data_IF_429020873482
#
_entry.id   IF_429020873482
#
_cell.length_a   1.000
_cell.length_b   1.000
_cell.length_c   1.000
_cell.angle_alpha   90.00
_cell.angle_beta   90.00
_cell.angle_gamma   90.00
#
_symmetry.space_group_name_H-M   'P 1'
#
loop_
_entity.id
_entity.type
_entity.pdbx_description
1 polymer ?
#
# COMPACT_ATOMS: atom_id res chain seq x y z
N UNK A 1 -45.53 -0.04 5.31
CA UNK A 1 -43.84 -0.63 5.48
C UNK A 1 -42.72 0.53 5.91
N UNK A 2 -42.52 0.89 7.04
CA UNK A 2 -41.54 1.69 7.45
C UNK A 2 -40.02 0.72 7.38
N UNK A 3 -39.38 1.42 6.63
CA UNK A 3 -37.73 1.11 6.21
C UNK A 3 -37.37 1.45 7.07
N UNK A 4 -36.26 0.32 8.28
CA UNK A 4 -35.41 0.16 8.95
C UNK A 4 -34.86 1.71 8.75
N UNK A 5 -34.19 2.48 10.16
CA UNK A 5 -33.65 3.18 10.26
C UNK A 5 -32.27 2.97 9.86
N UNK A 6 -31.89 1.61 10.24
CA UNK A 6 -30.46 0.79 9.60
C UNK A 6 -30.50 1.35 7.77
N UNK A 7 -31.48 0.67 7.64
CA UNK A 7 -31.77 0.54 6.07
C UNK A 7 -31.79 1.67 5.43
N UNK A 8 -32.24 2.73 5.90
CA UNK A 8 -32.17 4.08 5.07
C UNK A 8 -30.48 4.90 5.56
N UNK A 9 -29.57 4.46 6.10
CA UNK A 9 -28.19 5.19 6.46
C UNK A 9 -27.85 4.35 4.96
N UNK A 10 -28.10 2.93 5.28
CA UNK A 10 -27.34 2.52 4.00
C UNK A 10 -27.50 2.31 2.43
N UNK A 11 -28.67 3.00 2.61
CA UNK A 11 -29.12 3.86 1.12
C UNK A 11 -28.53 5.07 1.17
N UNK A 12 -28.32 6.35 2.08
CA UNK A 12 -27.99 7.16 1.68
C UNK A 12 -26.44 7.15 1.39
N UNK A 13 -25.74 6.39 1.55
CA UNK A 13 -24.58 5.94 2.16
C UNK A 13 -23.98 5.76 0.16
N UNK A 14 -24.60 4.29 -0.16
CA UNK A 14 -24.75 3.93 -1.37
C UNK A 14 -25.09 4.69 -2.29
N UNK A 15 -26.03 5.80 -2.40
CA UNK A 15 -26.28 6.81 -3.28
C UNK A 15 -25.06 8.14 -3.34
N UNK A 16 -24.72 8.08 -2.09
CA UNK A 16 -23.43 9.32 -2.43
C UNK A 16 -22.11 8.66 -2.89
N UNK A 17 -21.84 6.93 -2.68
CA UNK A 17 -20.52 6.52 -3.31
C UNK A 17 -20.81 6.48 -4.76
N UNK A 18 -22.14 5.96 -5.51
CA UNK A 18 -22.63 6.46 -6.66
C UNK A 18 -22.19 7.73 -7.35
N UNK A 19 -22.53 8.51 -6.42
CA UNK A 19 -22.27 10.23 -6.99
C UNK A 19 -21.30 10.67 -7.24
N UNK A 20 -20.47 10.19 -6.17
CA UNK A 20 -18.97 10.54 -6.42
C UNK A 20 -18.35 9.49 -7.42
N UNK A 21 -18.86 8.42 -7.62
CA UNK A 21 -18.16 7.49 -9.06
C UNK A 21 -18.29 8.17 -10.18
N UNK A 22 -19.58 8.91 -10.46
CA UNK A 22 -20.06 9.33 -11.57
C UNK A 22 -19.58 10.61 -11.71
N UNK A 23 -18.93 11.54 -10.55
CA UNK A 23 -18.22 13.09 -11.26
C UNK A 23 -16.80 12.26 -11.40
N UNK A 24 -16.16 11.97 -11.18
CA UNK A 24 -15.04 11.18 -11.28
C UNK A 24 -14.91 10.44 -12.82
N UNK A 25 -15.82 10.02 -13.40
CA UNK A 25 -15.70 9.39 -14.72
C UNK A 25 -16.47 11.07 -15.75
N UNK A 26 -16.84 11.74 -14.79
CA UNK A 26 -17.27 12.93 -15.89
C UNK A 26 -16.14 13.98 -16.00
N UNK A 27 -14.89 13.43 -14.87
CA UNK A 27 -13.54 14.56 -15.08
C UNK A 27 -12.88 13.64 -16.32
N UNK A 28 -12.80 12.26 -16.54
CA UNK A 28 -11.98 11.86 -16.83
C UNK A 28 -11.78 12.09 -18.41
N UNK A 29 -13.32 11.98 -19.14
CA UNK A 29 -13.26 12.20 -20.79
C UNK A 29 -12.92 13.60 -21.07
N UNK A 30 -12.62 14.48 -20.43
CA UNK A 30 -11.77 15.70 -20.94
C UNK A 30 -11.05 15.73 -21.37
N UNK A 31 -10.11 14.57 -20.61
CA UNK A 31 -8.89 14.90 -21.52
C UNK A 31 -8.46 13.69 -22.61
N UNK A 32 -9.07 13.14 -23.01
CA UNK A 32 -9.05 11.91 -24.20
C UNK A 32 -9.36 11.98 -25.49
N UNK A 33 -7.87 13.38 -25.85
CA UNK A 33 -7.85 13.98 -26.98
C UNK A 33 -7.34 12.62 -27.99
N UNK A 34 -7.97 12.22 -28.70
CA UNK A 34 -7.86 11.13 -29.95
C UNK A 34 -6.72 11.97 -30.81
N UNK A 35 -5.33 11.12 -30.93
CA UNK A 35 -4.46 11.67 -31.79
C UNK A 35 -4.40 10.70 -33.04
N UNK A 36 -4.65 11.60 -33.72
CA UNK A 36 -4.96 10.91 -34.75
C UNK A 36 -3.45 11.39 -35.65
N UNK A 37 -3.36 10.05 -36.22
CA UNK A 37 -1.83 9.58 -37.06
C UNK A 37 -1.80 9.67 -38.29
N UNK A 38 -1.90 10.97 -38.66
CA UNK A 38 -1.33 10.93 -40.19
C UNK A 38 -0.26 10.39 -41.03
N UNK A 39 0.11 9.14 -41.11
CA UNK A 39 1.25 9.41 -41.87
C UNK A 39 1.11 9.64 -43.79
N UNK A 40 2.54 11.06 -43.77
CA UNK A 40 2.33 11.13 -45.29
C UNK A 40 3.88 10.74 -45.83
N UNK A 41 3.29 10.15 -46.91
CA UNK A 41 4.58 9.50 -47.97
C UNK A 41 4.99 10.75 -48.52
N UNK A 42 6.48 10.93 -48.68
CA UNK A 42 6.65 11.91 -49.90
C UNK A 42 8.25 11.33 -49.43
N UNK A 43 9.21 11.56 -50.88
CA UNK A 43 9.13 11.67 -52.36
C UNK A 43 10.42 11.96 -52.57
N UNK A 44 10.88 11.17 -53.66
CA UNK A 44 12.29 11.35 -54.42
C UNK A 44 12.64 12.83 -55.39
N UNK A 45 13.50 13.14 -55.32
CA UNK A 45 13.86 14.39 -55.85
C UNK A 45 15.92 14.10 -56.84
N UNK A 46 15.32 14.19 -57.91
CA UNK A 46 16.49 13.80 -58.90
C UNK A 46 17.46 15.40 -58.98
N UNK A 47 18.24 14.97 -59.15
CA UNK A 47 19.66 16.36 -59.23
C UNK A 47 19.84 16.36 -61.29
N UNK A 48 19.16 17.50 -61.75
CA UNK A 48 19.38 17.98 -63.22
C UNK A 48 21.14 18.70 -63.72
N UNK A 49 20.91 18.07 -64.81
CA UNK A 49 22.68 18.31 -65.69
C UNK A 49 23.04 19.45 -65.93
N UNK A 50 24.10 19.20 -66.60
CA UNK A 50 25.09 20.45 -67.38
C UNK A 50 25.20 21.49 -67.05
N UNK A 51 26.82 22.54 -66.90
CA UNK A 51 27.07 22.17 -68.41
C UNK A 51 29.30 22.84 -68.55
N UNK A 52 29.66 23.26 -69.12
CA UNK A 52 30.34 22.24 -70.13
C UNK A 52 32.24 22.36 -70.27
N UNK A 53 32.56 21.69 -71.16
CA UNK A 53 33.61 21.70 -71.86
C UNK A 53 34.16 23.06 -72.17
N UNK A 54 35.35 23.19 -72.88
CA UNK A 54 36.29 24.22 -73.38
C UNK A 54 36.57 25.41 -72.58
N UNK A 55 38.42 25.26 -72.47
CA UNK A 55 38.90 25.56 -73.40
C UNK A 55 40.33 25.32 -73.50
N UNK A 56 40.42 24.58 -74.49
CA UNK A 56 42.30 24.56 -75.05
C UNK A 56 43.34 25.61 -74.75
N UNK A 57 44.27 24.59 -73.93
CA UNK A 57 45.38 25.03 -73.85
C UNK A 57 46.50 24.12 -74.38
N UNK A 58 46.94 24.43 -75.32
CA UNK A 58 47.91 23.79 -75.90
C UNK A 58 49.54 23.46 -75.95
N UNK A 59 50.07 23.16 -74.66
CA UNK A 59 51.40 23.24 -74.39
C UNK A 59 51.77 21.83 -73.80
N UNK A 60 51.87 20.93 -74.65
CA UNK A 60 52.31 19.48 -74.32
C UNK A 60 53.97 19.39 -73.88
N UNK A 61 54.38 19.93 -72.58
CA UNK A 61 55.46 20.06 -71.84
C UNK A 61 55.61 18.40 -71.54
N UNK A 62 56.72 18.19 -72.58
CA UNK A 62 57.30 16.56 -71.91
C UNK A 62 57.88 16.17 -70.79
N UNK A 63 57.36 15.25 -69.72
CA UNK A 63 58.17 14.93 -68.21
C UNK A 63 59.43 14.94 -67.86
N UNK A 64 60.24 15.36 -69.48
CA UNK A 64 61.91 15.20 -68.97
C UNK A 64 61.94 16.64 -69.03
N UNK A 65 61.28 17.74 -69.02
CA UNK A 65 61.35 19.02 -69.04
C UNK A 65 60.96 19.93 -67.51
N UNK A 66 60.57 18.29 -67.18
CA UNK A 66 59.82 18.92 -65.08
C UNK A 66 61.03 18.10 -64.14
N UNK A 67 62.47 17.19 -64.81
CA UNK A 67 63.48 17.09 -63.91
C UNK A 67 62.83 16.07 -62.66
N UNK A 68 61.95 15.44 -62.50
CA UNK A 68 61.13 14.43 -61.86
C UNK A 68 62.22 13.42 -62.30
N UNK A 69 63.26 13.00 -61.67
CA UNK A 69 63.65 11.80 -61.25
C UNK A 69 63.63 10.91 -60.14
N UNK A 70 63.30 9.67 -60.21
CA UNK A 70 62.76 8.94 -59.62
C UNK A 70 63.50 8.53 -58.31
N UNK A 71 63.81 8.92 -57.10
CA UNK A 71 64.07 8.08 -56.09
C UNK A 71 63.50 8.63 -54.84
N UNK A 72 62.69 7.84 -54.10
CA UNK A 72 62.60 7.41 -52.76
C UNK A 72 61.30 8.59 -52.08
N UNK A 73 60.26 7.79 -51.76
CA UNK A 73 59.14 8.25 -50.88
C UNK A 73 59.44 8.60 -49.86
N UNK A 74 59.60 9.97 -49.02
CA UNK A 74 60.09 10.63 -48.05
C UNK A 74 59.16 9.59 -46.99
N UNK A 75 59.22 9.83 -46.17
CA UNK A 75 58.46 8.67 -44.88
C UNK A 75 57.92 10.61 -44.48
N UNK A 76 56.91 11.07 -44.53
CA UNK A 76 56.48 12.34 -43.81
C UNK A 76 55.55 12.05 -42.61
N UNK A 77 56.89 12.25 -41.43
CA UNK A 77 56.18 11.81 -40.25
C UNK A 77 56.19 13.95 -39.94
N UNK A 78 54.74 13.84 -39.90
CA UNK A 78 54.66 15.95 -39.31
C UNK A 78 54.24 16.56 -40.26
N UNK A 79 53.15 15.87 -41.21
CA UNK A 79 52.52 17.12 -42.73
C UNK A 79 51.67 18.04 -41.64
N UNK A 80 52.21 19.08 -40.94
CA UNK A 80 50.82 19.87 -40.68
C UNK A 80 50.26 20.54 -41.58
N UNK A 81 49.21 20.30 -42.06
CA UNK A 81 48.51 21.56 -42.69
C UNK A 81 48.70 22.87 -41.82
N UNK A 82 49.16 23.88 -42.74
CA UNK A 82 49.51 25.33 -42.03
C UNK A 82 48.56 26.29 -42.63
N UNK A 83 47.75 25.70 -43.73
CA UNK A 83 46.45 26.66 -44.32
C UNK A 83 45.02 25.99 -43.96
N UNK A 84 44.29 26.70 -44.04
CA UNK A 84 42.48 26.12 -43.95
C UNK A 84 42.73 25.21 -45.72
N UNK A 85 41.90 24.31 -45.48
CA UNK A 85 41.51 23.72 -46.44
C UNK A 85 40.41 24.13 -47.23
N UNK A 86 40.53 24.97 -48.36
CA UNK A 86 39.16 25.81 -49.06
C UNK A 86 39.00 24.48 -50.20
N UNK A 87 37.47 23.52 -49.90
CA UNK A 87 37.00 22.94 -50.57
C UNK A 87 35.73 23.93 -51.51
N UNK A 88 35.83 23.50 -52.73
CA UNK A 88 34.70 24.23 -53.62
C UNK A 88 34.31 22.97 -54.25
N UNK A 89 32.47 22.94 -53.84
CA UNK A 89 31.77 21.88 -54.28
C UNK A 89 31.37 21.15 -53.21
N UNK A 90 30.56 20.79 -53.10
CA UNK A 90 29.91 19.58 -52.51
C UNK A 90 31.15 18.41 -52.16
N UNK A 91 31.75 17.98 -51.64
CA UNK A 91 32.44 16.62 -51.15
C UNK A 91 31.33 15.98 -49.92
N UNK A 92 31.67 14.77 -50.28
CA UNK A 92 31.16 13.66 -49.42
C UNK A 92 32.66 13.36 -48.73
N UNK A 93 32.45 12.94 -47.83
CA UNK A 93 33.78 11.88 -46.99
C UNK A 93 32.45 10.82 -45.70
N UNK A 94 32.69 9.70 -46.74
CA UNK A 94 32.05 8.31 -46.94
C UNK A 94 33.57 7.72 -46.24
N UNK A 95 33.34 7.52 -44.98
CA UNK A 95 33.78 6.84 -43.99
C UNK A 95 33.30 4.75 -44.70
N UNK A 96 34.14 4.32 -45.93
CA UNK A 96 33.82 2.92 -45.90
C UNK A 96 34.65 1.67 -45.00
N UNK A 97 34.01 1.42 -43.90
CA UNK A 97 34.11 0.71 -43.28
C UNK A 97 34.04 -1.27 -44.10
N UNK A 98 34.74 -1.61 -44.59
CA UNK A 98 34.95 -2.50 -44.87
C UNK A 98 35.94 -3.33 -44.02
N UNK A 99 35.55 -4.65 -43.52
CA UNK A 99 35.84 -5.44 -42.19
C UNK A 99 36.87 -5.74 -42.27
N UNK A 100 38.36 -5.36 -43.17
CA UNK A 100 39.54 -5.81 -42.92
C UNK A 100 40.58 -4.89 -43.06
N UNK A 101 39.91 -3.31 -43.00
CA UNK A 101 40.76 -2.05 -43.15
C UNK A 101 40.25 -1.00 -43.51
N UNK A 102 40.26 0.04 -42.04
CA UNK A 102 39.21 1.60 -42.26
C UNK A 102 40.29 2.51 -43.62
N UNK A 103 39.83 2.07 -44.22
CA UNK A 103 40.95 3.12 -45.45
C UNK A 103 39.98 4.81 -45.10
N UNK A 104 40.40 5.64 -44.95
CA UNK A 104 39.71 7.19 -45.01
C UNK A 104 39.98 7.77 -46.45
N UNK A 105 39.32 7.61 -47.51
CA UNK A 105 40.08 7.93 -49.15
C UNK A 105 38.70 9.64 -49.16
N UNK A 106 39.52 10.01 -49.99
CA UNK A 106 39.23 11.43 -50.59
C UNK A 106 39.00 11.76 -52.11
N UNK A 107 37.48 11.58 -52.72
CA UNK A 107 37.13 11.78 -53.86
C UNK A 107 37.22 12.83 -53.92
N UNK A 108 37.48 13.18 -55.30
CA UNK A 108 36.47 14.58 -56.29
C UNK A 108 35.36 14.32 -56.72
N UNK A 109 34.62 16.11 -56.45
CA UNK A 109 33.03 15.70 -56.83
C UNK A 109 33.00 14.82 -58.24
N UNK A 110 33.58 14.73 -59.08
CA UNK A 110 33.76 13.80 -60.41
C UNK A 110 34.31 11.99 -59.78
N UNK A 111 34.36 11.59 -58.68
CA UNK A 111 35.14 10.38 -58.33
C UNK A 111 36.53 9.84 -58.73
N UNK A 112 36.84 11.21 -59.03
CA UNK A 112 38.57 10.37 -59.33
C UNK A 112 39.30 10.62 -58.17
N UNK A 113 40.22 9.62 -57.97
CA UNK A 113 40.86 9.47 -56.40
C UNK A 113 41.92 10.43 -56.35
N UNK A 114 42.32 11.16 -55.36
CA UNK A 114 43.21 12.10 -54.92
C UNK A 114 43.86 11.66 -53.72
N UNK A 115 44.04 10.57 -52.69
CA UNK A 115 44.36 10.31 -51.49
C UNK A 115 43.52 9.52 -50.54
N UNK A 116 44.40 8.19 -50.59
CA UNK A 116 43.59 7.54 -49.38
C UNK A 116 45.26 7.75 -47.99
N UNK A 117 44.40 8.20 -46.87
CA UNK A 117 45.23 7.63 -45.66
C UNK A 117 44.61 6.49 -44.85
N UNK A 118 45.63 5.60 -45.05
CA UNK A 118 45.38 4.21 -44.48
C UNK A 118 45.66 4.05 -42.67
N UNK A 119 44.54 4.50 -42.33
CA UNK A 119 44.79 4.18 -40.82
C UNK A 119 44.60 3.19 -40.02
N UNK A 120 45.96 2.18 -40.17
CA UNK A 120 45.83 1.08 -40.27
C UNK A 120 45.67 0.45 -38.12
N UNK A 121 45.68 1.56 -37.40
CA UNK A 121 46.08 1.60 -36.62
C UNK A 121 45.29 2.79 -35.48
N UNK A 122 44.37 2.07 -34.48
CA UNK A 122 43.69 2.46 -33.36
C UNK A 122 43.24 4.05 -33.46
N UNK A 123 42.48 4.43 -34.22
CA UNK A 123 41.57 6.10 -34.10
C UNK A 123 41.65 6.17 -32.29
N UNK A 124 42.71 6.91 -31.84
CA UNK A 124 42.95 6.72 -29.92
C UNK A 124 42.16 8.62 -30.18
N UNK A 125 40.86 8.60 -30.17
CA UNK A 125 40.36 9.80 -30.39
C UNK A 125 40.82 9.98 -28.83
N UNK A 126 41.94 11.48 -28.63
CA UNK A 126 42.24 11.71 -27.16
C UNK A 126 41.07 12.16 -26.07
N UNK A 127 41.45 12.36 -24.57
CA UNK A 127 40.43 12.49 -23.99
C UNK A 127 39.15 13.43 -24.00
N UNK A 128 38.92 14.15 -24.97
CA UNK A 128 38.36 15.32 -25.24
C UNK A 128 37.24 14.65 -26.95
N UNK A 129 36.34 14.05 -27.27
CA UNK A 129 35.72 13.94 -28.22
C UNK A 129 34.27 15.16 -27.81
N UNK A 130 34.91 16.74 -28.12
CA UNK A 130 34.23 17.38 -28.25
C UNK A 130 33.04 17.41 -29.60
N UNK A 131 31.76 16.95 -29.19
CA UNK A 131 30.54 16.89 -30.33
C UNK A 131 29.54 17.66 -30.48
N UNK A 132 30.57 19.23 -31.00
CA UNK A 132 30.07 20.49 -31.12
C UNK A 132 29.04 20.20 -32.66
N UNK A 133 27.79 19.72 -32.08
CA UNK A 133 26.59 20.01 -33.20
C UNK A 133 25.35 19.80 -33.26
N UNK A 134 24.38 19.99 -33.31
CA UNK A 134 22.76 19.67 -32.89
C UNK A 134 22.54 18.30 -33.48
N UNK A 135 22.92 17.22 -33.02
CA UNK A 135 23.54 15.60 -33.34
C UNK A 135 21.29 15.23 -33.32
N UNK A 136 21.05 14.77 -34.29
CA UNK A 136 20.15 14.18 -34.87
C UNK A 136 18.98 13.23 -33.22
N UNK A 137 18.23 13.40 -32.67
CA UNK A 137 17.32 12.96 -31.94
C UNK A 137 17.06 11.59 -31.66
N UNK A 138 18.29 10.76 -32.11
CA UNK A 138 17.88 8.81 -32.24
C UNK A 138 19.17 9.02 -31.78
N UNK A 139 20.06 9.26 -30.33
CA UNK A 139 21.07 8.48 -30.01
C UNK A 139 20.73 7.10 -29.25
N UNK A 140 20.82 5.90 -29.99
CA UNK A 140 19.87 4.83 -29.31
C UNK A 140 20.96 4.55 -28.39
N UNK A 141 20.79 4.44 -27.03
CA UNK A 141 21.46 4.52 -25.37
C UNK A 141 21.20 3.16 -25.25
N UNK A 142 20.64 2.15 -25.97
CA UNK A 142 20.38 0.72 -25.61
C UNK A 142 21.47 -0.05 -25.15
N UNK A 143 22.72 0.68 -25.48
CA UNK A 143 23.93 -0.65 -25.26
C UNK A 143 24.77 0.44 -24.40
N UNK A 144 24.82 1.73 -24.28
CA UNK A 144 25.72 2.48 -23.17
C UNK A 144 25.40 1.34 -22.15
N UNK A 145 26.53 0.70 -21.64
CA UNK A 145 27.17 0.20 -20.29
C UNK A 145 27.59 1.24 -19.51
N UNK A 146 27.12 2.32 -18.64
CA UNK A 146 27.42 3.22 -17.93
C UNK A 146 28.25 2.36 -16.56
N UNK A 147 28.97 1.30 -16.50
CA UNK A 147 29.46 0.52 -15.48
C UNK A 147 30.53 1.37 -14.61
N UNK A 148 31.18 2.65 -15.73
CA UNK A 148 32.91 3.15 -15.06
C UNK A 148 32.36 4.37 -15.13
N UNK A 149 31.09 4.85 -14.14
CA UNK A 149 31.06 6.31 -14.21
C UNK A 149 31.74 6.54 -12.48
N UNK A 150 33.00 6.66 -12.69
CA UNK A 150 34.09 6.80 -11.43
C UNK A 150 33.53 7.76 -10.92
N UNK A 151 33.22 7.60 -9.70
CA UNK A 151 32.20 8.31 -8.50
C UNK A 151 31.06 8.43 -8.58
N UNK A 152 30.44 7.95 -8.26
CA UNK A 152 28.97 7.56 -7.51
C UNK A 152 29.04 7.79 -6.40
N UNK A 153 30.20 8.09 -5.49
CA UNK A 153 30.31 8.34 -4.11
C UNK A 153 29.15 10.39 -4.23
N UNK A 154 27.95 9.95 -3.95
CA UNK A 154 27.02 10.82 -3.58
C UNK A 154 25.74 11.11 -4.53
N UNK A 155 25.57 10.12 -5.09
CA UNK A 155 23.44 10.61 -5.07
C UNK A 155 23.57 10.41 -3.52
N UNK A 156 24.03 11.35 -3.25
CA UNK A 156 23.41 11.30 -1.63
C UNK A 156 21.70 11.85 -2.46
N UNK A 157 20.76 10.77 -1.54
CA UNK A 157 18.86 11.41 -1.45
C UNK A 157 18.83 12.26 -0.46
N UNK A 158 20.44 12.77 0.23
CA UNK A 158 20.31 14.00 1.43
C UNK A 158 19.89 15.65 1.20
N UNK A 159 19.14 15.76 -0.51
CA UNK A 159 18.11 16.49 -0.35
C UNK A 159 16.49 16.71 -0.71
N UNK A 160 16.72 15.53 0.31
CA UNK A 160 14.98 15.07 1.14
C UNK A 160 15.49 15.73 2.29
N UNK A 161 16.58 16.38 2.81
CA UNK A 161 16.71 17.37 3.79
C UNK A 161 15.51 18.20 3.64
N UNK A 162 14.16 17.98 4.02
CA UNK A 162 13.19 18.80 4.04
C UNK A 162 12.21 18.28 3.86
N UNK A 163 11.92 17.36 3.69
CA UNK A 163 10.63 16.27 4.17
C UNK A 163 11.61 16.04 5.31
N UNK A 164 10.30 16.67 5.88
CA UNK A 164 9.89 15.91 8.00
C UNK A 164 9.81 14.12 7.19
N UNK A 165 10.58 13.67 8.13
CA UNK A 165 10.49 12.09 7.91
C UNK A 165 9.09 11.39 8.07
N UNK A 166 7.85 12.35 8.44
CA UNK A 166 6.38 11.97 8.11
C UNK A 166 5.55 12.52 6.99
N UNK A 167 5.93 12.98 5.71
CA UNK A 167 5.46 13.09 4.47
C UNK A 167 4.56 11.96 4.51
N UNK A 168 4.12 11.13 5.04
CA UNK A 168 3.39 9.83 4.85
C UNK A 168 2.86 10.50 6.32
N UNK A 169 2.11 11.65 6.83
CA UNK A 169 0.71 11.36 7.24
C UNK A 169 -0.76 10.60 7.45
N UNK A 170 -0.39 9.68 6.23
CA UNK A 170 -1.42 8.70 5.85
C UNK A 170 -0.79 7.32 6.82
N UNK A 171 0.35 7.48 6.98
CA UNK A 171 0.74 6.47 7.97
C UNK A 171 1.19 6.53 9.13
N UNK A 172 1.13 7.99 9.50
CA UNK A 172 0.83 8.17 10.94
C UNK A 172 0.00 7.35 11.66
N UNK A 173 0.36 6.44 12.71
CA UNK A 173 -0.79 5.54 13.16
C UNK A 173 -1.93 6.85 14.31
N UNK A 174 -3.02 7.26 13.75
CA UNK A 174 -3.43 7.96 14.77
C UNK A 174 -4.04 6.87 16.11
N UNK A 175 -3.40 6.78 16.75
CA UNK A 175 -3.40 6.18 18.26
C UNK A 175 -4.31 6.21 18.81
N UNK A 176 -5.24 5.41 18.85
CA UNK A 176 -6.32 5.26 19.71
C UNK A 176 -6.83 3.83 20.08
N UNK A 177 -6.59 4.31 21.60
CA UNK A 177 -6.99 2.58 22.37
C UNK A 177 -5.55 2.80 22.85
N UNK A 178 -5.36 1.29 23.73
CA UNK A 178 -4.73 1.21 25.22
C UNK A 178 -3.29 0.24 25.00
N UNK A 179 -2.37 0.55 25.70
CA UNK A 179 -1.03 0.18 25.37
C UNK A 179 -1.52 -0.75 25.52
N UNK A 180 -0.34 -2.05 24.54
CA UNK A 180 -0.10 -3.27 24.25
C UNK A 180 0.28 -3.86 25.65
N UNK A 181 0.83 -3.53 26.73
CA UNK A 181 0.94 -4.50 27.97
C UNK A 181 0.12 -4.09 28.61
N UNK A 182 -1.49 -3.21 28.42
CA UNK A 182 -2.49 -2.89 29.47
C UNK A 182 -2.48 -4.31 30.56
N UNK A 183 -2.50 -3.86 31.92
CA UNK A 183 -2.79 -4.80 32.86
C UNK A 183 -4.00 -4.05 33.78
N UNK A 184 -5.52 -4.01 33.59
CA UNK A 184 -6.11 -3.56 34.44
C UNK A 184 -7.05 -4.56 35.16
N UNK A 185 -7.91 -4.73 35.75
CA UNK A 185 -9.30 -5.71 36.04
C UNK A 185 -10.70 -4.68 36.09
N UNK A 186 -11.68 -5.29 35.46
CA UNK A 186 -12.92 -4.66 35.24
C UNK A 186 -13.95 -5.47 35.94
N UNK A 187 -14.94 -4.20 36.99
CA UNK A 187 -15.94 -5.13 38.11
C UNK A 187 -17.29 -4.02 37.68
N UNK A 188 -18.31 -5.02 37.91
CA UNK A 188 -19.44 -4.13 38.06
C UNK A 188 -20.17 -4.84 39.37
N UNK A 189 -20.84 -3.73 40.31
CA UNK A 189 -21.62 -4.11 41.17
C UNK A 189 -23.01 -3.48 41.51
N UNK A 190 -23.96 -4.64 40.64
CA UNK A 190 -25.33 -4.45 40.37
C UNK A 190 -26.23 -3.52 41.64
N UNK A 191 -25.84 -3.75 42.52
CA UNK A 191 -26.54 -2.76 43.54
C UNK A 191 -26.41 -1.33 43.44
N UNK A 192 -25.17 -1.27 43.30
CA UNK A 192 -25.39 -0.05 43.00
C UNK A 192 -24.87 0.90 41.58
N UNK A 193 -25.21 -0.10 40.52
CA UNK A 193 -25.05 0.35 39.22
C UNK A 193 -23.33 0.72 38.94
N UNK A 194 -22.51 0.10 39.81
CA UNK A 194 -21.16 1.00 39.59
C UNK A 194 -20.55 0.12 38.70
N UNK A 195 -19.73 0.63 37.45
CA UNK A 195 -19.03 -0.06 37.29
C UNK A 195 -17.36 0.33 37.42
N UNK A 196 -16.15 -0.37 37.79
CA UNK A 196 -14.71 0.27 37.92
C UNK A 196 -13.93 -0.13 36.97
N UNK A 197 -13.08 0.57 37.06
CA UNK A 197 -11.84 -0.30 36.16
C UNK A 197 -10.43 -0.01 37.35
N UNK A 198 -9.86 -0.88 37.64
CA UNK A 198 -8.64 -1.06 38.53
C UNK A 198 -7.47 -0.83 38.07
N UNK A 199 -6.65 -0.22 37.24
CA UNK A 199 -5.39 -0.23 36.90
C UNK A 199 -4.58 -1.14 37.70
N UNK A 200 -3.18 -1.98 37.22
CA UNK A 200 -2.38 -2.58 37.94
C UNK A 200 -1.43 -1.95 37.89
N UNK A 201 -0.90 -0.79 38.50
CA UNK A 201 0.15 0.27 38.23
C UNK A 201 -0.15 1.52 37.06
N UNK A 202 0.22 2.30 36.34
CA UNK A 202 -0.05 3.52 35.38
C UNK A 202 -0.07 2.68 34.37
N UNK A 203 -1.66 3.03 33.49
CA UNK A 203 -1.92 2.45 32.30
C UNK A 203 -2.59 3.68 31.39
N UNK A 204 -1.49 3.61 30.24
CA UNK A 204 -1.89 4.46 29.70
C UNK A 204 -2.77 3.91 28.39
N UNK A 205 -3.83 5.18 27.90
CA UNK A 205 -4.31 4.93 26.30
C UNK A 205 -4.43 5.86 25.84
N UNK A 206 -4.83 6.00 24.36
CA UNK A 206 -4.23 7.08 23.45
C UNK A 206 -5.85 7.59 23.11
N UNK A 207 -6.05 8.81 22.42
CA UNK A 207 -7.29 9.40 21.35
C UNK A 207 -6.90 10.50 20.76
N UNK A 208 -7.00 9.95 19.74
CA UNK A 208 -6.46 11.08 18.29
C UNK A 208 -4.89 11.14 18.76
N UNK A 209 -4.25 9.95 18.85
CA UNK A 209 -2.37 10.55 19.22
C UNK A 209 -2.34 11.62 21.04
N UNK A 210 -3.06 11.98 21.23
CA UNK A 210 -2.99 12.47 22.38
C UNK A 210 -3.40 11.30 23.86
N UNK A 211 -1.97 11.41 24.40
CA UNK A 211 -1.82 10.51 25.67
C UNK A 211 -2.37 10.98 26.73
N UNK A 212 -3.16 9.53 27.50
CA UNK A 212 -4.05 9.79 28.96
C UNK A 212 -3.24 8.96 29.63
N UNK A 213 -3.41 8.67 30.97
CA UNK A 213 -3.55 8.31 31.97
C UNK A 213 -4.38 7.49 33.14
N UNK A 214 -4.47 6.25 33.51
CA UNK A 214 -5.25 6.12 35.13
C UNK A 214 -3.63 5.22 35.82
N UNK A 215 -3.80 6.05 37.26
CA UNK A 215 -3.23 4.87 38.18
C UNK A 215 -3.79 5.05 39.86
N UNK A 216 -5.37 5.10 39.15
CA UNK A 216 -5.95 4.84 40.52
C UNK A 216 -6.99 4.68 39.86
N UNK A 217 -7.76 3.31 40.76
CA UNK A 217 -9.47 2.43 40.51
C UNK A 217 -10.62 4.51 39.44
N UNK A 218 -10.98 3.66 39.06
CA UNK A 218 -12.12 4.80 38.54
C UNK A 218 -13.14 4.13 37.70
N UNK A 219 -14.23 5.05 38.07
CA UNK A 219 -15.68 4.40 38.31
C UNK A 219 -16.49 5.39 37.44
N UNK A 220 -17.51 4.42 36.98
CA UNK A 220 -18.46 5.56 36.64
C UNK A 220 -19.97 4.35 36.93
N UNK A 221 -21.14 5.05 36.76
CA UNK A 221 -22.47 4.92 37.46
C UNK A 221 -23.28 4.44 36.02
N UNK A 222 -24.11 3.52 35.73
CA UNK A 222 -25.33 3.47 34.62
C UNK A 222 -26.33 3.85 35.70
N UNK A 223 -27.21 4.74 34.31
CA UNK A 223 -28.76 4.59 35.02
C UNK A 223 -29.49 3.18 35.03
N UNK A 224 -30.61 3.41 35.93
CA UNK A 224 -31.56 1.66 36.05
C UNK A 224 -32.22 1.77 34.54
N UNK A 225 -31.37 1.43 33.50
CA UNK A 225 -32.30 1.27 32.12
C UNK A 225 -31.61 0.03 31.56
N UNK A 226 -32.53 -0.65 30.62
CA UNK A 226 -32.49 -2.03 30.20
C UNK A 226 -31.19 -1.78 29.57
N UNK A 227 -30.45 -2.91 28.78
CA UNK A 227 -29.60 -3.35 27.73
C UNK A 227 -28.49 -2.41 27.67
N UNK A 228 -28.39 -2.64 26.00
CA UNK A 228 -26.17 -2.96 26.26
C UNK A 228 -25.57 -0.90 26.56
N UNK A 229 -24.98 -1.25 27.25
CA UNK A 229 -24.00 -0.09 27.77
C UNK A 229 -22.52 0.00 27.42
N UNK A 230 -22.33 1.17 27.01
CA UNK A 230 -20.72 0.86 26.10
C UNK A 230 -19.64 2.09 27.41
N UNK A 231 -18.92 1.45 27.85
CA UNK A 231 -18.06 2.18 28.92
C UNK A 231 -16.68 2.44 27.98
N UNK A 232 -15.93 3.88 28.21
CA UNK A 232 -15.26 4.26 27.73
C UNK A 232 -14.65 5.19 28.19
N UNK A 233 -13.62 5.73 27.65
CA UNK A 233 -12.85 7.34 28.04
C UNK A 233 -12.93 7.84 26.83
N UNK A 234 -13.47 9.57 27.21
CA UNK A 234 -13.32 10.92 26.48
C UNK A 234 -12.46 11.79 27.15
N UNK A 235 -11.50 12.03 26.46
CA UNK A 235 -10.27 12.48 27.16
C UNK A 235 -9.96 11.94 28.29
N UNK A 236 -10.03 12.13 30.06
CA UNK A 236 -9.30 12.05 30.60
C UNK A 236 -11.20 11.68 31.41
N UNK A 237 -12.24 11.34 31.00
CA UNK A 237 -13.32 10.86 31.58
C UNK A 237 -14.02 9.87 31.04
N UNK A 238 -13.68 9.00 31.88
CA UNK A 238 -14.92 7.82 32.24
C UNK A 238 -16.04 8.29 31.86
N UNK A 239 -16.81 7.32 30.53
CA UNK A 239 -18.32 7.81 30.54
C UNK A 239 -18.89 6.30 30.33
N UNK A 240 -20.37 6.28 30.63
CA UNK A 240 -21.01 5.27 30.06
C UNK A 240 -22.21 5.85 29.42
N UNK A 241 -22.57 5.12 28.64
CA UNK A 241 -23.42 5.44 27.63
C UNK A 241 -24.53 4.27 26.89
N UNK A 242 -25.53 4.42 26.56
CA UNK A 242 -26.40 3.62 25.34
C UNK A 242 -25.94 4.07 24.21
N UNK A 243 -25.67 5.00 24.01
CA UNK A 243 -25.77 5.46 22.20
C UNK A 243 -24.54 4.69 21.81
N UNK A 244 -24.68 4.03 20.46
CA UNK A 244 -23.61 3.63 19.59
C UNK A 244 -22.68 4.73 19.10
N UNK A 245 -21.78 4.62 19.05
CA UNK A 245 -20.35 5.53 18.54
C UNK A 245 -19.98 4.31 17.29
N UNK A 246 -19.10 6.18 16.09
CA UNK A 246 -18.73 5.45 15.16
C UNK A 246 -17.18 4.74 15.48
N UNK A 247 -16.43 4.05 15.44
CA UNK A 247 -15.10 3.71 15.12
C UNK A 247 -14.11 4.52 14.62
N UNK A 248 -14.60 4.81 13.68
CA UNK A 248 -14.11 5.75 12.64
C UNK A 248 -13.45 7.21 13.11
N UNK A 249 -14.42 7.69 14.16
CA UNK A 249 -14.46 9.16 14.46
C UNK A 249 -13.43 9.09 15.35
N UNK A 250 -12.06 7.90 15.79
CA UNK A 250 -11.62 7.90 16.41
C UNK A 250 -11.37 8.78 17.55
N UNK A 251 -12.10 9.33 18.70
CA UNK A 251 -12.28 10.05 19.95
C UNK A 251 -12.66 9.55 20.89
N UNK A 252 -12.88 8.20 21.01
CA UNK A 252 -12.89 7.30 22.26
C UNK A 252 -11.42 6.18 22.74
N UNK A 253 -11.36 6.43 23.50
CA UNK A 253 -10.72 4.74 24.00
C UNK A 253 -11.73 3.89 24.73
N UNK A 254 -12.37 3.03 24.20
CA UNK A 254 -13.19 1.84 24.56
C UNK A 254 -12.66 1.03 25.71
N UNK A 255 -13.49 0.96 26.40
CA UNK A 255 -13.14 -0.28 27.72
C UNK A 255 -14.10 -1.47 27.61
N UNK A 256 -15.09 -1.43 28.01
CA UNK A 256 -16.52 -2.76 28.27
C UNK A 256 -17.85 -2.45 27.60
N UNK A 257 -17.89 -3.64 26.72
CA UNK A 257 -19.53 -3.64 26.87
C UNK A 257 -19.95 -4.28 27.82
N UNK A 258 -21.53 -3.97 28.56
CA UNK A 258 -22.30 -4.67 29.06
C UNK A 258 -23.54 -4.32 28.90
N UNK A 259 -24.15 -6.20 29.43
CA UNK A 259 -25.43 -5.75 29.12
C UNK A 259 -25.93 -5.53 30.70
N UNK A 260 -26.82 -4.69 31.08
CA UNK A 260 -28.02 -4.07 32.34
C UNK A 260 -29.40 -4.84 32.08
N UNK A 261 -29.45 -5.99 32.96
CA UNK A 261 -31.55 -7.08 32.87
C UNK A 261 -32.02 -5.92 34.04
N UNK A 262 -31.93 -4.34 33.79
CA UNK A 262 -33.18 -3.55 34.46
C UNK A 262 -33.83 -4.34 35.49
N UNK A 263 -34.81 -5.49 35.23
CA UNK A 263 -36.14 -6.15 35.46
C UNK A 263 -35.65 -6.93 36.68
N UNK A 264 -34.21 -7.60 36.41
CA UNK A 264 -33.69 -8.20 37.30
C UNK A 264 -32.42 -7.68 38.33
N UNK A 265 -32.23 -6.47 37.91
CA UNK A 265 -31.21 -5.42 38.36
C UNK A 265 -29.95 -6.65 38.55
N UNK A 266 -29.62 -7.34 37.45
CA UNK A 266 -28.13 -7.32 37.53
C UNK A 266 -27.84 -7.43 36.47
N UNK A 267 -26.10 -7.33 35.61
CA UNK A 267 -25.08 -7.00 34.92
C UNK A 267 -25.38 -8.74 34.16
N UNK A 268 -25.71 -9.07 33.28
CA UNK A 268 -25.88 -10.01 32.39
C UNK A 268 -24.67 -10.70 31.69
N UNK A 269 -24.12 -9.89 30.58
CA UNK A 269 -22.95 -9.62 29.85
C UNK A 269 -21.75 -8.51 30.72
N UNK A 270 -20.72 -8.83 31.09
CA UNK A 270 -20.00 -7.71 31.29
C UNK A 270 -18.57 -8.26 30.18
N UNK A 271 -18.11 -7.68 29.37
CA UNK A 271 -16.57 -8.05 28.30
C UNK A 271 -15.79 -6.93 28.57
N UNK A 272 -14.51 -7.58 28.05
CA UNK A 272 -13.45 -6.48 27.97
C UNK A 272 -13.65 -5.99 26.50
N UNK A 273 -13.22 -4.74 26.00
CA UNK A 273 -12.85 -4.64 24.45
C UNK A 273 -12.51 -3.33 24.23
N UNK A 274 -11.03 -4.03 24.94
CA UNK A 274 -9.89 -2.58 24.86
C UNK A 274 -8.93 -2.57 23.78
N UNK A 275 -9.22 -2.76 22.65
CA UNK A 275 -8.41 -2.70 21.78
C UNK A 275 -6.88 -1.99 21.98
N UNK A 276 -5.85 -2.02 21.46
CA UNK A 276 -4.88 -1.51 21.52
C UNK A 276 -4.80 -0.63 20.69
N UNK A 277 -3.74 0.69 20.53
CA UNK A 277 -3.23 1.56 19.67
C UNK A 277 -2.88 1.31 18.38
N UNK A 278 -2.30 -0.08 18.40
CA UNK A 278 -1.69 -0.72 17.10
C UNK A 278 -2.96 -1.31 16.33
N UNK A 279 -4.05 -1.00 16.52
CA UNK A 279 -4.75 -1.35 15.61
C UNK A 279 -5.56 -0.49 15.07
N UNK A 280 -5.60 0.43 13.98
CA UNK A 280 -6.00 1.73 13.18
C UNK A 280 -7.16 1.69 13.09
N UNK A 281 -8.00 2.87 13.51
CA UNK A 281 -9.61 2.75 13.45
C UNK A 281 -10.14 1.47 11.85
N UNK A 282 -9.20 1.85 10.90
CA UNK A 282 -10.05 1.11 9.69
C UNK A 282 -9.60 -0.05 9.85
N UNK A 283 -8.16 -0.33 10.64
CA UNK A 283 -8.40 -1.58 10.82
C UNK A 283 -9.37 -2.53 11.41
N UNK A 284 -9.77 -1.95 12.69
CA UNK A 284 -10.59 -2.02 13.62
C UNK A 284 -12.01 -2.28 13.02
N UNK A 285 -12.40 -1.08 12.30
CA UNK A 285 -13.35 -1.68 11.47
C UNK A 285 -13.33 -2.41 10.52
N UNK A 286 -12.81 -2.57 9.56
CA UNK A 286 -12.53 -3.94 9.16
C UNK A 286 -12.92 -4.84 9.64
N UNK A 287 -11.65 -5.39 10.72
CA UNK A 287 -12.14 -6.54 11.59
C UNK A 287 -13.32 -6.99 12.07
N UNK A 288 -14.60 -6.23 12.87
CA UNK A 288 -15.31 -6.14 12.82
C UNK A 288 -16.21 -6.46 11.88
N UNK A 289 -16.19 -5.89 10.51
CA UNK A 289 -17.15 -6.02 9.58
C UNK A 289 -17.03 -6.89 8.61
N UNK A 290 -15.84 -7.41 8.81
CA UNK A 290 -15.37 -9.06 8.01
C UNK A 290 -15.32 -10.32 8.97
N UNK A 291 -14.66 -10.09 10.00
CA UNK A 291 -14.53 -11.28 10.77
C UNK A 291 -14.93 -11.24 11.97
N UNK A 292 -15.35 -9.95 13.07
CA UNK A 292 -16.15 -10.34 13.99
C UNK A 292 -15.11 -11.33 15.27
N UNK A 293 -16.00 -12.15 16.08
CA UNK A 293 -14.96 -13.25 17.41
C UNK A 293 -14.93 -13.96 16.03
N UNK A 294 -13.33 -14.66 16.43
CA UNK A 294 -12.70 -16.20 15.84
C UNK A 294 -12.88 -16.94 16.59
N UNK A 295 -13.00 -17.92 16.26
CA UNK A 295 -12.84 -19.42 17.36
C UNK A 295 -11.39 -20.04 16.33
N UNK A 296 -10.12 -20.28 17.77
CA UNK A 296 -8.59 -20.40 17.36
C UNK A 296 -8.63 -22.23 17.78
N UNK A 297 -8.99 -22.19 18.87
CA UNK A 297 -9.05 -23.94 19.33
C UNK A 297 -9.56 -24.22 20.75
N UNK A 298 -9.78 -25.42 20.71
CA UNK A 298 -10.26 -26.17 22.61
C UNK A 298 -11.97 -26.21 22.16
N UNK A 299 -12.70 -25.84 23.06
CA UNK A 299 -13.99 -26.03 23.30
C UNK A 299 -14.70 -27.21 22.73
N UNK A 300 -13.99 -28.64 23.23
CA UNK A 300 -14.64 -29.67 22.11
C UNK A 300 -15.34 -30.35 23.78
N UNK A 301 -16.99 -30.72 23.17
CA UNK A 301 -17.35 -30.92 23.86
C UNK A 301 -17.24 -32.74 24.45
N UNK A 302 -17.45 -32.65 25.63
CA UNK A 302 -17.14 -34.34 26.04
C UNK A 302 -18.36 -34.62 26.88
N UNK A 303 -18.22 -36.21 27.21
CA UNK A 303 -19.00 -36.77 28.16
C UNK A 303 -20.43 -36.62 28.24
N UNK A 304 -20.77 -36.50 26.81
CA UNK A 304 -22.25 -36.86 26.44
C UNK A 304 -22.85 -38.20 26.18
N UNK A 305 -23.80 -38.42 26.62
CA UNK A 305 -24.57 -39.61 26.57
C UNK A 305 -25.73 -39.48 25.98
N UNK A 306 -25.16 -39.58 24.35
CA UNK A 306 -26.14 -39.62 23.50
C UNK A 306 -27.15 -40.51 22.75
N UNK A 307 -26.95 -41.51 23.58
CA UNK A 307 -27.80 -42.95 22.93
C UNK A 307 -28.99 -43.27 24.05
N UNK A 308 -28.85 -42.32 25.13
CA UNK A 308 -29.90 -42.34 26.68
C UNK A 308 -31.46 -42.22 26.38
N UNK A 309 -32.36 -42.57 27.11
CA UNK A 309 -33.78 -42.22 27.32
C UNK A 309 -33.81 -40.51 27.69
N UNK A 310 -32.94 -40.03 28.56
CA UNK A 310 -33.38 -38.95 29.27
C UNK A 310 -34.25 -38.80 30.12
N UNK A 311 -33.89 -39.66 30.77
CA UNK A 311 -34.94 -40.04 32.24
C UNK A 311 -33.92 -39.88 33.42
N UNK A 312 -32.16 -40.07 33.34
CA UNK A 312 -31.63 -39.29 34.28
C UNK A 312 -30.79 -37.98 33.98
N UNK A 313 -30.56 -37.38 34.60
CA UNK A 313 -30.13 -36.33 35.22
C UNK A 313 -28.65 -36.11 34.10
N UNK A 314 -28.23 -36.64 34.37
CA UNK A 314 -26.48 -37.52 33.47
C UNK A 314 -27.08 -37.57 32.17
N UNK A 315 -28.28 -37.56 31.52
CA UNK A 315 -28.21 -37.30 30.22
C UNK A 315 -28.44 -36.11 29.57
N UNK A 316 -28.68 -35.29 30.31
CA UNK A 316 -28.87 -33.67 30.37
C UNK A 316 -27.15 -32.81 30.72
N UNK A 317 -26.10 -33.37 30.54
CA UNK A 317 -25.26 -32.56 31.36
C UNK A 317 -24.08 -33.42 29.56
N UNK A 318 -22.86 -32.83 30.54
CA UNK A 318 -21.56 -32.62 29.54
C UNK A 318 -20.44 -31.68 30.14
N UNK A 319 -19.20 -31.83 29.31
CA UNK A 319 -18.10 -31.17 29.91
C UNK A 319 -17.57 -30.22 28.58
N UNK A 320 -16.58 -29.68 28.86
CA UNK A 320 -15.98 -28.93 27.30
C UNK A 320 -14.38 -28.72 27.92
N UNK A 321 -13.47 -29.19 26.78
CA UNK A 321 -12.45 -28.76 27.31
C UNK A 321 -11.94 -27.28 27.33
N UNK A 322 -10.77 -26.67 28.09
CA UNK A 322 -10.29 -25.37 27.57
C UNK A 322 -10.42 -25.10 26.38
N UNK A 323 -10.24 -23.75 25.96
CA UNK A 323 -10.49 -23.18 24.17
C UNK A 323 -9.72 -21.88 24.32
N UNK A 324 -9.57 -21.31 23.08
CA UNK A 324 -9.30 -19.82 22.95
C UNK A 324 -10.47 -19.25 21.89
N UNK A 325 -11.14 -18.29 21.88
CA UNK A 325 -11.27 -17.08 21.03
C UNK A 325 -10.55 -15.72 20.88
N UNK A 326 -10.81 -15.53 19.62
CA UNK A 326 -9.96 -14.24 19.84
C UNK A 326 -11.20 -12.77 19.09
N UNK A 327 -10.85 -11.78 19.73
CA UNK A 327 -11.92 -10.75 19.47
C UNK A 327 -10.30 -9.85 18.75
N UNK A 328 -9.97 -9.70 17.15
CA UNK A 328 -8.98 -9.36 16.59
C UNK A 328 -7.91 -9.13 17.34
N UNK A 329 -7.29 -8.28 18.21
CA UNK A 329 -5.97 -8.65 19.19
C UNK A 329 -6.28 -9.02 20.83
N UNK A 330 -7.20 -8.79 20.79
CA UNK A 330 -7.96 -9.80 22.01
C UNK A 330 -7.83 -11.31 22.26
N UNK A 331 -7.39 -11.43 23.31
CA UNK A 331 -7.02 -13.37 23.17
C UNK A 331 -7.98 -13.58 24.82
N UNK A 332 -9.30 -14.18 24.52
CA UNK A 332 -9.78 -14.97 25.48
C UNK A 332 -9.64 -16.36 25.81
N UNK A 333 -9.10 -16.70 26.95
CA UNK A 333 -8.88 -18.32 27.04
C UNK A 333 -10.16 -18.68 27.96
N UNK A 334 -10.48 -19.77 27.43
CA UNK A 334 -12.06 -20.34 28.52
C UNK A 334 -11.31 -21.77 29.03
N UNK A 335 -11.77 -22.07 30.29
CA UNK A 335 -11.13 -22.60 31.14
C UNK A 335 -11.60 -23.97 30.60
N UNK A 336 -11.63 -25.35 31.03
CA UNK A 336 -12.59 -26.02 30.73
C UNK A 336 -13.54 -26.05 32.19
N UNK A 337 -14.22 -27.12 31.35
CA UNK A 337 -15.60 -27.42 32.43
C UNK A 337 -16.11 -29.32 32.60
N UNK A 338 -15.76 -29.54 33.64
CA UNK A 338 -15.71 -30.90 34.02
C UNK A 338 -17.39 -31.15 33.84
N UNK A 339 -18.27 -32.53 33.46
CA UNK A 339 -19.26 -32.89 34.24
C UNK A 339 -19.55 -32.84 35.20
N UNK A 340 -20.64 -32.00 35.93
CA UNK A 340 -21.70 -31.31 34.48
C UNK A 340 -20.82 -30.38 34.59
N UNK A 341 -20.69 -29.46 33.65
CA UNK A 341 -20.29 -28.12 33.02
C UNK A 341 -21.24 -27.29 33.61
N UNK A 342 -20.74 -26.19 34.21
CA UNK A 342 -21.70 -25.11 34.93
C UNK A 342 -21.81 -23.38 33.67
N UNK A 343 -22.72 -23.97 32.76
CA UNK A 343 -22.18 -22.80 31.60
C UNK A 343 -23.81 -21.71 31.53
N UNK A 344 -23.76 -20.67 31.90
CA UNK A 344 -25.30 -20.06 31.95
C UNK A 344 -25.69 -19.51 30.37
N UNK A 345 -27.47 -19.84 30.75
CA UNK A 345 -27.91 -19.75 29.48
C UNK A 345 -28.05 -18.44 29.23
N UNK A 346 -27.85 -17.66 28.16
CA UNK A 346 -28.39 -16.39 27.59
C UNK A 346 -29.60 -16.30 26.26
N UNK A 347 -30.56 -15.76 26.34
CA UNK A 347 -31.76 -16.09 25.93
C UNK A 347 -32.61 -14.41 25.45
N UNK A 348 -32.97 -14.53 24.55
CA UNK A 348 -34.38 -13.28 24.22
C UNK A 348 -36.17 -13.24 24.45
N UNK A 349 -36.19 -12.49 24.58
CA UNK A 349 -38.19 -12.61 25.18
C UNK A 349 -38.40 -12.09 24.12
N UNK A 350 -39.18 -13.28 23.07
CA UNK A 350 -38.76 -12.96 21.81
C UNK A 350 -38.33 -12.35 20.72
N UNK A 351 -38.87 -12.17 19.14
CA UNK A 351 -37.84 -11.70 18.11
C UNK A 351 -37.20 -10.52 18.98
N UNK A 352 -37.47 -9.09 19.57
CA UNK A 352 -37.25 -8.02 19.66
C UNK A 352 -37.57 -7.90 20.94
N UNK A 353 -37.06 -8.78 21.90
CA UNK A 353 -36.96 -8.61 23.10
C UNK A 353 -35.44 -8.69 23.98
N UNK A 354 -35.73 -8.15 25.35
CA UNK A 354 -34.47 -8.08 26.05
C UNK A 354 -33.72 -9.10 26.07
N UNK A 355 -32.36 -9.43 26.37
CA UNK A 355 -31.67 -10.34 26.94
C UNK A 355 -31.63 -10.75 27.98
N UNK A 356 -32.11 -11.68 28.48
CA UNK A 356 -32.19 -12.76 29.58
C UNK A 356 -30.99 -13.62 30.02
N UNK A 357 -30.28 -13.82 31.62
CA UNK A 357 -29.72 -14.75 32.04
C UNK A 357 -30.05 -15.97 32.70
N UNK A 358 -30.04 -17.24 32.61
CA UNK A 358 -30.65 -17.83 33.37
C UNK A 358 -29.08 -18.29 34.06
N UNK A 359 -28.78 -18.42 35.42
CA UNK A 359 -27.97 -18.44 36.11
C UNK A 359 -27.12 -20.09 36.08
N UNK A 360 -26.14 -20.57 35.44
CA UNK A 360 -25.48 -22.06 35.64
C UNK A 360 -26.17 -22.58 36.40
N UNK A 361 -26.29 -24.16 35.66
CA UNK A 361 -26.86 -24.90 36.71
C UNK A 361 -26.22 -26.13 36.33
N UNK A 362 -26.02 -27.47 36.82
CA UNK A 362 -25.26 -28.50 36.21
C UNK A 362 -25.88 -29.02 35.10
N UNK A 363 -27.38 -28.68 34.48
CA UNK A 363 -28.02 -28.67 33.43
C UNK A 363 -27.64 -27.44 32.50
N UNK A 364 -26.00 -27.03 31.43
CA UNK A 364 -26.31 -26.13 30.58
C UNK A 364 -27.43 -26.36 29.82
N UNK A 365 -28.74 -26.52 30.05
CA UNK A 365 -29.98 -26.69 28.87
C UNK A 365 -30.88 -25.77 30.02
N UNK A 366 -32.15 -25.34 29.37
CA UNK A 366 -33.27 -24.57 29.67
C UNK A 366 -34.06 -25.59 29.60
N UNK A 367 -35.38 -25.40 30.40
CA UNK A 367 -36.83 -25.98 29.96
C UNK A 367 -37.97 -24.85 29.58
N UNK A 368 -39.02 -25.19 28.31
CA UNK A 368 -40.11 -24.58 28.93
C UNK A 368 -40.89 -24.64 30.00
N UNK A 369 -40.60 -25.24 31.41
CA UNK A 369 -41.77 -25.18 32.55
C UNK A 369 -42.43 -26.93 32.39
N UNK A 370 -42.39 -27.20 30.99
CA UNK A 370 -42.71 -29.00 31.00
C UNK A 370 -41.96 -29.93 31.34
N UNK A 371 -40.96 -29.94 31.61
CA UNK A 371 -39.59 -30.33 31.76
C UNK A 371 -39.00 -30.98 30.07
N UNK A 372 -39.46 -30.38 29.02
CA UNK A 372 -38.71 -30.45 27.89
C UNK A 372 -37.66 -29.26 27.76
N UNK A 373 -36.15 -29.75 27.21
CA UNK A 373 -35.30 -29.02 26.63
C UNK A 373 -36.26 -28.38 25.47
N UNK A 374 -35.68 -26.97 26.01
CA UNK A 374 -36.08 -25.56 24.85
C UNK A 374 -35.12 -25.76 23.82
N UNK A 375 -35.39 -25.17 23.17
CA UNK A 375 -34.49 -24.28 22.04
C UNK A 375 -35.20 -23.41 21.61
N UNK A 376 -34.27 -22.30 20.77
CA UNK A 376 -34.67 -21.62 20.00
C UNK A 376 -34.49 -22.10 18.39
#
# INVERSE_FOLDING_TARGET
MSIDPFEQIFLKEAVQRITNKVKTLERGTSDFAFRQTTIISGGGSAAPSTHPSLTNNPHNVTPRQLGMATSDSPSFAGLQLTSTLLFSGSQSIDVIDDSADTLLSIYNSDSTYKASLDIEKDLTVGNDLILTGAMASNIDMAGFDITNVGDTTGIDHGQLDGLTDNDHGLYDYDKTGWNPDRDYAISFVDGTRTFTITPNGTQEYWINNVEYSISNPDTVVITDTEGLWFIYYVGSTLTASQTPWNILDNDIAFVSTMMWDATNNEAIILGVDSHTWKLSAWSHYYHHFTEGTRYQSGLVLGDILAGENGNLDTHAQFSHTSGIILDEDIIHTIAEDTTPATIPIYYRLGANGDWRRITATNFPITTTGTGRGAWN
#
